data_IF_740741624025
#
_entry.id   IF_740741624025
#
_cell.length_a   1.000
_cell.length_b   1.000
_cell.length_c   1.000
_cell.angle_alpha   90.00
_cell.angle_beta   90.00
_cell.angle_gamma   90.00
#
_symmetry.space_group_name_H-M   'P 1'
#
loop_
_entity.id
_entity.type
_entity.pdbx_description
1 polymer ?
#
# COMPACT_ATOMS: atom_id res chain seq x y z
N UNK A 1 -21.19 -10.37 5.56
CA UNK A 1 -22.56 -10.33 5.63
C UNK A 1 -23.28 -8.90 4.94
N UNK A 2 -23.74 -9.08 3.67
CA UNK A 2 -24.29 -8.39 2.61
C UNK A 2 -25.57 -7.60 3.06
N UNK A 3 -26.04 -6.73 3.95
CA UNK A 3 -26.51 -5.95 4.67
C UNK A 3 -27.99 -5.72 3.33
N UNK A 4 -29.11 -5.59 3.62
CA UNK A 4 -29.83 -5.51 2.94
C UNK A 4 -29.69 -3.60 2.23
N UNK A 5 -29.24 -3.06 1.43
CA UNK A 5 -28.99 -1.66 0.73
C UNK A 5 -30.08 -1.24 1.00
N UNK A 6 -31.47 -1.75 1.22
CA UNK A 6 -32.77 -1.07 1.31
C UNK A 6 -33.09 -0.17 1.81
N UNK A 7 -32.91 -0.69 3.24
CA UNK A 7 -33.29 -0.14 4.64
C UNK A 7 -32.40 0.48 5.28
N UNK A 8 -31.60 1.39 4.78
CA UNK A 8 -30.87 2.64 5.51
C UNK A 8 -31.44 3.42 5.65
N UNK A 9 -31.19 4.05 7.00
CA UNK A 9 -32.03 5.66 7.19
C UNK A 9 -31.04 6.80 6.87
N UNK A 10 -30.06 6.36 6.62
CA UNK A 10 -28.92 7.89 6.02
C UNK A 10 -29.58 8.20 4.62
N UNK A 11 -30.02 9.57 4.81
CA UNK A 11 -30.61 10.19 3.86
C UNK A 11 -28.79 10.44 2.46
N UNK A 12 -29.38 9.71 1.40
CA UNK A 12 -28.66 9.65 0.27
C UNK A 12 -27.42 8.92 0.23
N UNK A 13 -27.45 7.64 1.46
CA UNK A 13 -27.03 6.35 1.22
C UNK A 13 -26.97 6.10 -0.20
N UNK A 14 -27.63 5.40 -0.41
CA UNK A 14 -27.93 4.60 -1.98
C UNK A 14 -26.84 5.26 -2.87
N UNK A 15 -26.80 6.80 -3.20
CA UNK A 15 -26.07 8.03 -4.02
C UNK A 15 -24.41 7.58 -3.33
N UNK A 16 -24.08 7.31 -1.77
CA UNK A 16 -22.97 7.40 -1.71
C UNK A 16 -22.39 5.91 -1.41
N UNK A 17 -23.54 5.11 -1.64
CA UNK A 17 -22.73 3.57 -1.86
C UNK A 17 -22.47 3.33 -3.17
N UNK A 18 -22.83 3.74 -4.30
CA UNK A 18 -22.63 3.76 -5.83
C UNK A 18 -21.88 4.38 -5.98
N UNK A 19 -21.36 5.61 -5.40
CA UNK A 19 -20.12 6.39 -5.49
C UNK A 19 -18.95 5.70 -4.78
N UNK A 20 -18.94 4.93 -3.33
CA UNK A 20 -18.16 3.95 -2.89
C UNK A 20 -17.87 2.68 -3.76
N UNK A 21 -18.82 2.11 -4.65
CA UNK A 21 -18.40 1.06 -5.34
C UNK A 21 -17.87 1.66 -6.51
N UNK A 22 -17.85 2.50 -7.36
CA UNK A 22 -16.91 3.10 -8.33
C UNK A 22 -15.68 3.39 -7.89
N UNK A 23 -15.43 4.23 -6.85
CA UNK A 23 -14.03 4.08 -5.98
C UNK A 23 -13.51 2.78 -5.77
N UNK A 24 -14.12 1.92 -5.33
CA UNK A 24 -13.61 0.87 -5.15
C UNK A 24 -13.12 -0.34 -6.31
N UNK A 25 -13.67 0.07 -6.98
CA UNK A 25 -13.06 -0.34 -8.70
C UNK A 25 -11.75 0.48 -9.26
N UNK A 26 -11.37 1.57 -8.54
CA UNK A 26 -10.75 2.40 -9.44
C UNK A 26 -8.50 1.46 -8.46
N UNK A 27 -9.11 1.00 -7.42
CA UNK A 27 -8.24 0.20 -7.36
C UNK A 27 -7.26 -1.01 -7.39
N UNK A 28 -8.22 -1.02 -9.03
CA UNK A 28 -7.45 -2.14 -9.66
C UNK A 28 -7.50 -1.59 -10.68
N UNK A 29 -6.94 -0.40 -11.21
CA UNK A 29 -6.79 0.21 -12.73
C UNK A 29 -5.67 1.36 -12.45
N UNK A 30 -5.52 1.72 -11.01
CA UNK A 30 -4.65 2.72 -10.87
C UNK A 30 -3.13 2.12 -10.98
N UNK A 31 -2.38 2.88 -11.44
CA UNK A 31 -1.04 2.12 -11.76
C UNK A 31 0.31 2.02 -10.67
N UNK A 32 -0.70 2.13 -9.26
CA UNK A 32 0.22 2.31 -8.35
C UNK A 32 1.07 3.66 -8.46
N UNK A 33 1.82 3.55 -6.91
CA UNK A 33 3.18 4.51 -6.84
C UNK A 33 4.55 4.44 -7.93
N UNK A 34 4.43 3.91 -8.62
CA UNK A 34 5.24 3.84 -10.13
C UNK A 34 4.86 4.09 -10.56
N UNK A 35 3.33 4.14 -10.78
CA UNK A 35 2.74 4.42 -11.95
C UNK A 35 2.18 6.19 -11.87
N UNK A 36 2.91 6.90 -10.70
CA UNK A 36 2.77 8.37 -10.15
C UNK A 36 1.63 8.77 -9.28
N UNK A 37 0.79 7.79 -8.69
CA UNK A 37 -0.02 7.86 -7.24
C UNK A 37 0.48 8.08 -6.56
N UNK A 38 0.04 8.96 -5.28
CA UNK A 38 0.17 9.55 -4.22
C UNK A 38 0.56 10.74 -3.96
N UNK A 39 1.32 11.24 -3.23
CA UNK A 39 1.75 12.87 -3.48
C UNK A 39 2.79 13.19 -4.23
N UNK A 40 2.14 14.07 -4.99
CA UNK A 40 3.59 14.68 -6.12
C UNK A 40 4.42 14.90 -6.00
N UNK A 41 4.93 15.12 -5.05
CA UNK A 41 6.13 15.83 -4.13
C UNK A 41 6.90 14.47 -3.08
N UNK A 42 6.38 13.34 -3.55
CA UNK A 42 7.05 12.16 -2.48
C UNK A 42 8.78 12.06 -2.85
N UNK A 43 9.23 12.59 -2.11
CA UNK A 43 10.95 12.18 -2.48
C UNK A 43 11.81 11.14 -2.28
N UNK A 44 11.05 10.02 -2.02
CA UNK A 44 11.81 8.80 -2.05
C UNK A 44 11.61 8.20 -3.39
N UNK A 45 9.76 8.36 -4.17
CA UNK A 45 9.61 7.45 -5.60
C UNK A 45 10.99 8.53 -6.35
N UNK A 46 10.87 9.61 -6.42
CA UNK A 46 12.09 10.31 -6.93
C UNK A 46 13.47 9.86 -6.74
N UNK A 47 13.68 10.15 -5.96
CA UNK A 47 14.99 9.29 -5.22
C UNK A 47 15.28 7.67 -5.82
N UNK A 48 14.23 6.75 -5.77
CA UNK A 48 14.08 5.60 -6.69
C UNK A 48 14.15 5.72 -7.90
N UNK A 49 13.43 6.64 -8.78
CA UNK A 49 13.83 6.72 -9.95
C UNK A 49 14.72 7.24 -10.69
N UNK A 50 15.80 8.28 -10.29
CA UNK A 50 16.82 8.68 -10.48
C UNK A 50 17.69 7.74 -10.17
N UNK A 51 18.16 6.93 -9.07
CA UNK A 51 18.99 5.31 -8.80
C UNK A 51 18.40 4.42 -9.91
N UNK A 52 17.60 4.68 -10.39
CA UNK A 52 17.01 3.49 -11.20
C UNK A 52 16.70 2.04 -10.78
N UNK A 53 16.65 2.26 -9.43
CA UNK A 53 16.23 1.09 -8.68
C UNK A 53 14.53 0.69 -8.34
N UNK A 54 13.95 -0.52 -8.01
CA UNK A 54 12.77 -0.91 -8.52
C UNK A 54 12.13 -0.65 -7.06
N UNK A 55 13.18 -0.98 -5.92
CA UNK A 55 12.33 -0.53 -4.83
C UNK A 55 13.64 -0.32 -3.81
N UNK A 56 13.64 0.11 -2.57
CA UNK A 56 15.05 0.44 -2.00
C UNK A 56 15.48 -1.02 -1.50
N UNK A 57 15.02 -1.50 -1.31
CA UNK A 57 15.25 -3.24 -1.19
C UNK A 57 16.85 -3.27 -1.75
N UNK A 58 16.43 -3.25 -2.80
CA UNK A 58 18.08 -3.17 -3.99
C UNK A 58 19.06 -2.27 -4.30
N UNK A 59 18.65 -0.73 -3.46
CA UNK A 59 19.19 0.39 -3.22
C UNK A 59 20.53 -0.14 -2.45
N UNK A 60 21.79 0.77 -3.35
CA UNK A 60 22.93 0.23 -2.44
C UNK A 60 23.56 0.93 -1.64
N UNK A 61 22.69 2.28 -1.38
CA UNK A 61 22.81 3.05 -0.25
C UNK A 61 21.87 3.09 0.90
N UNK A 62 20.61 1.78 0.78
CA UNK A 62 20.04 1.10 1.88
C UNK A 62 20.77 0.70 3.07
N UNK A 63 20.49 1.11 4.57
CA UNK A 63 19.54 1.77 4.83
C UNK A 63 19.85 3.05 4.55
N UNK A 64 19.31 4.33 3.83
CA UNK A 64 19.83 5.57 3.59
C UNK A 64 18.71 6.70 4.75
N UNK A 65 19.36 7.90 4.70
CA UNK A 65 18.64 8.62 5.64
C UNK A 65 17.19 8.85 5.38
N UNK A 66 16.91 9.09 3.86
CA UNK A 66 15.33 9.04 3.53
C UNK A 66 14.34 7.72 3.62
N UNK A 67 15.06 6.62 3.48
CA UNK A 67 14.38 5.20 4.31
C UNK A 67 14.13 5.04 5.72
N UNK A 68 15.23 5.30 6.47
CA UNK A 68 15.39 5.54 7.81
C UNK A 68 14.26 6.14 8.18
N UNK A 69 13.82 7.76 7.64
CA UNK A 69 12.84 8.03 8.75
C UNK A 69 11.57 7.70 8.08
N UNK A 70 11.22 6.78 7.12
CA UNK A 70 9.84 6.02 6.61
C UNK A 70 9.78 5.27 7.57
N UNK A 71 10.93 4.13 7.87
CA UNK A 71 10.78 3.38 8.62
C UNK A 71 10.30 3.18 10.44
N UNK A 72 10.90 4.36 10.60
CA UNK A 72 10.74 4.98 12.06
C UNK A 72 9.09 5.59 12.43
N UNK A 73 8.50 5.67 11.14
CA UNK A 73 7.35 5.82 11.21
C UNK A 73 6.17 4.77 11.03
N UNK A 74 6.73 3.75 10.31
CA UNK A 74 6.02 2.48 9.94
C UNK A 74 7.41 1.36 9.48
N UNK A 75 7.39 0.99 10.61
CA UNK A 75 8.28 -0.36 11.28
C UNK A 75 8.59 -1.51 9.90
N UNK A 76 7.37 -1.60 9.39
CA UNK A 76 7.33 -2.92 9.06
C UNK A 76 7.98 -2.69 7.11
N UNK A 77 7.93 -1.49 6.85
CA UNK A 77 8.61 -1.54 5.37
C UNK A 77 10.04 -2.03 5.70
N UNK A 78 11.00 -1.62 6.96
CA UNK A 78 12.08 -2.64 7.11
C UNK A 78 11.67 -4.32 6.87
N UNK A 79 10.57 -4.70 7.33
CA UNK A 79 10.42 -6.24 7.22
C UNK A 79 10.57 -6.58 6.00
N UNK A 80 9.25 -5.61 4.73
CA UNK A 80 9.09 -6.21 4.00
C UNK A 80 10.11 -5.83 2.79
N UNK A 81 11.25 -4.90 3.47
CA UNK A 81 12.27 -5.01 2.01
C UNK A 81 13.10 -5.48 2.76
N UNK A 82 13.64 -6.11 3.71
CA UNK A 82 14.77 -7.18 3.90
C UNK A 82 13.82 -8.59 3.23
N UNK A 83 12.49 -8.75 3.23
CA UNK A 83 11.31 -9.97 2.56
C UNK A 83 11.95 -9.64 0.88
N UNK A 84 11.48 -8.48 0.20
CA UNK A 84 12.16 -8.15 -1.23
C UNK A 84 13.07 -8.46 -1.59
N UNK A 85 14.49 -8.41 -0.17
CA UNK A 85 15.73 -8.73 -0.94
C UNK A 85 16.17 -9.97 -0.77
N UNK A 86 15.44 -10.97 0.11
CA UNK A 86 15.72 -12.50 0.35
C UNK A 86 14.94 -13.16 -1.31
N UNK A 87 13.62 -12.65 -1.72
CA UNK A 87 13.06 -13.46 -2.54
C UNK A 87 12.84 -12.87 -3.95
N UNK A 88 13.14 -11.43 -4.12
CA UNK A 88 13.01 -10.68 -5.06
C UNK A 88 11.29 -10.16 -4.87
N UNK A 89 10.93 -8.96 -5.92
CA UNK A 89 9.62 -8.40 -5.48
C UNK A 89 8.31 -9.41 -6.15
N UNK A 90 8.50 -10.10 -7.01
CA UNK A 90 7.64 -10.50 -7.59
C UNK A 90 7.30 -11.89 -6.74
N UNK A 91 7.86 -12.57 -6.20
CA UNK A 91 7.40 -13.53 -4.75
C UNK A 91 7.24 -12.59 -3.67
N UNK A 92 7.45 -11.47 -3.63
CA UNK A 92 7.07 -10.94 -2.37
C UNK A 92 5.50 -10.43 -2.63
N UNK A 93 5.28 -9.95 -3.76
CA UNK A 93 3.78 -9.60 -3.96
C UNK A 93 2.96 -10.35 -4.20
N UNK A 94 3.19 -12.35 -4.26
CA UNK A 94 2.38 -13.26 -3.94
C UNK A 94 2.29 -13.26 -2.28
N UNK A 95 3.43 -13.34 -1.59
CA UNK A 95 3.23 -13.32 -0.65
C UNK A 95 1.78 -12.54 -0.06
N UNK A 96 1.90 -10.67 -0.19
CA UNK A 96 1.11 -9.94 -0.02
C UNK A 96 0.21 -10.20 -0.57
N UNK A 97 -0.38 -10.55 -1.62
CA UNK A 97 -1.94 -11.37 -2.21
C UNK A 97 -2.57 -12.01 -1.17
N UNK A 98 -1.23 -13.19 -1.03
CA UNK A 98 -2.31 -14.34 -0.09
C UNK A 98 -2.27 -14.03 1.38
N UNK A 99 -1.78 -13.02 1.98
CA UNK A 99 -1.71 -12.43 3.53
C UNK A 99 -2.81 -11.48 3.23
N UNK A 100 -3.31 -10.33 2.13
CA UNK A 100 -4.40 -10.05 1.68
C UNK A 100 -5.82 -10.72 1.52
N UNK A 101 -5.91 -12.43 1.14
CA UNK A 101 -7.10 -12.77 0.68
C UNK A 101 -7.12 -13.60 2.27
N UNK A 102 -6.06 -14.04 3.29
CA UNK A 102 -6.18 -14.00 4.48
C UNK A 102 -6.94 -13.34 5.45
N UNK A 103 -7.47 -11.67 4.74
CA UNK A 103 -8.59 -11.26 5.83
C UNK A 103 -7.13 -10.56 6.77
N UNK A 104 -6.18 -10.27 6.55
CA UNK A 104 -4.94 -9.50 7.07
C UNK A 104 -5.14 -8.41 7.14
N UNK A 105 -5.33 -7.37 8.59
CA UNK A 105 -5.36 -6.22 8.27
C UNK A 105 -4.28 -5.97 9.48
N UNK A 106 -3.53 -4.55 9.00
CA UNK A 106 -2.53 -4.11 9.36
C UNK A 106 -2.76 -3.19 10.55
N UNK A 107 -3.65 -2.84 10.63
CA UNK A 107 -4.37 -2.51 12.21
C UNK A 107 -4.76 -3.43 13.20
N UNK A 108 -4.34 -4.76 12.40
CA UNK A 108 -4.75 -6.22 13.49
C UNK A 108 -3.38 -6.41 14.54
N UNK A 109 -2.30 -6.16 13.61
CA UNK A 109 -0.46 -5.67 14.18
C UNK A 109 -0.31 -4.50 15.70
N UNK A 110 -1.81 -4.25 16.18
CA UNK A 110 -1.60 -3.38 17.35
C UNK A 110 -0.99 -2.28 17.54
N UNK A 111 -0.69 -1.41 16.71
CA UNK A 111 -0.50 0.24 16.69
C UNK A 111 -1.57 1.18 17.27
N UNK A 112 -1.27 1.36 18.69
CA UNK A 112 -2.20 2.79 18.99
C UNK A 112 -2.51 3.77 17.99
N UNK A 113 -3.67 3.92 17.10
CA UNK A 113 -3.95 4.88 16.15
C UNK A 113 -4.33 6.23 16.83
#
# INVERSE_FOLDING_TARGET
MAGNISENPIEGFRQFWKVLKVLSDFDRTIPGCRGGCGPSDCEIRKCAAEKGVLTCAFCPESPCELLRKLIEKYPVIEENLARQRELGVDLWIEEQEKLAESGFCYDDMGGEG
#
